data_IF_471891570411
#
_entry.id   IF_471891570411
#
_cell.length_a   1.000
_cell.length_b   1.000
_cell.length_c   1.000
_cell.angle_alpha   90.00
_cell.angle_beta   90.00
_cell.angle_gamma   90.00
#
_symmetry.space_group_name_H-M   'P 1'
#
loop_
_entity.id
_entity.type
_entity.pdbx_description
1 polymer ?
#
# COMPACT_ATOMS: atom_id res chain seq x y z
N UNK A 1 41.79 7.38 -1.86
CA UNK A 1 40.41 6.61 -1.44
C UNK A 1 39.30 7.28 -0.63
N UNK A 2 38.69 8.38 -1.44
CA UNK A 2 37.67 8.95 -0.42
C UNK A 2 36.83 8.55 0.20
N UNK A 3 36.40 9.02 0.93
CA UNK A 3 35.96 8.70 2.33
C UNK A 3 34.38 8.20 2.29
N UNK A 4 34.03 6.86 1.66
CA UNK A 4 32.93 6.54 1.32
C UNK A 4 32.21 6.06 3.04
N UNK A 5 32.62 6.42 4.51
CA UNK A 5 32.37 6.35 5.36
C UNK A 5 31.13 7.41 5.86
N UNK A 6 31.30 8.48 5.18
CA UNK A 6 30.76 9.52 5.80
C UNK A 6 28.90 9.59 5.26
N UNK A 7 29.14 9.10 3.51
CA UNK A 7 28.05 8.55 3.09
C UNK A 7 27.19 7.92 3.31
N UNK A 8 27.74 7.03 4.07
CA UNK A 8 27.10 5.70 4.74
C UNK A 8 26.73 6.21 6.10
N UNK A 9 27.17 6.63 6.65
CA UNK A 9 27.02 7.36 8.33
C UNK A 9 25.34 8.49 7.90
N UNK A 10 26.19 9.24 7.10
CA UNK A 10 24.55 9.83 6.94
C UNK A 10 23.35 9.37 6.20
N UNK A 11 23.48 8.07 5.57
CA UNK A 11 22.35 7.28 5.20
C UNK A 11 21.80 6.34 6.42
N UNK A 12 22.50 5.93 6.92
CA UNK A 12 22.06 5.50 8.59
C UNK A 12 21.47 6.44 9.28
N UNK A 13 21.95 7.55 9.45
CA UNK A 13 21.11 8.77 10.52
C UNK A 13 20.10 9.46 10.60
N UNK A 14 19.83 9.11 8.80
CA UNK A 14 18.55 9.74 8.35
C UNK A 14 17.27 8.71 9.12
N UNK A 15 16.17 9.83 9.53
CA UNK A 15 14.79 9.28 9.81
C UNK A 15 14.58 7.82 9.26
N UNK A 16 14.44 7.08 9.65
CA UNK A 16 13.39 5.67 9.03
C UNK A 16 12.64 6.09 8.46
N UNK A 17 12.04 6.02 7.60
CA UNK A 17 10.19 6.50 7.09
C UNK A 17 9.15 5.70 7.56
N UNK A 18 8.38 5.94 8.27
CA UNK A 18 7.32 5.71 8.81
C UNK A 18 6.61 5.20 7.98
N UNK A 19 6.34 3.51 7.70
CA UNK A 19 5.67 2.86 6.78
C UNK A 19 4.31 2.53 7.54
N UNK A 20 4.35 2.78 8.93
CA UNK A 20 2.95 2.29 9.39
C UNK A 20 1.81 2.45 8.44
N UNK A 21 1.51 3.48 7.91
CA UNK A 21 0.06 3.61 7.21
C UNK A 21 0.45 2.94 6.04
N UNK A 22 1.39 2.52 5.24
CA UNK A 22 1.10 1.49 4.30
C UNK A 22 1.31 -0.37 5.02
N UNK A 23 1.65 -0.65 6.03
CA UNK A 23 1.29 -1.71 6.17
C UNK A 23 -0.23 -1.80 6.56
N UNK A 24 -0.55 -0.91 7.30
CA UNK A 24 -1.99 -0.80 7.62
C UNK A 24 -3.63 -0.86 6.50
N UNK A 25 -2.81 -0.53 5.34
CA UNK A 25 -3.35 -0.72 4.08
C UNK A 25 -3.38 -1.94 3.51
N UNK A 26 -2.60 -2.60 4.37
CA UNK A 26 -2.07 -3.81 3.68
C UNK A 26 -3.09 -4.91 4.08
N UNK A 27 -3.17 -4.67 5.59
CA UNK A 27 -3.77 -5.70 6.17
C UNK A 27 -5.16 -5.25 6.26
N UNK A 28 -5.83 -4.06 5.51
CA UNK A 28 -7.02 -3.71 5.66
C UNK A 28 -7.76 -4.77 3.93
N UNK A 29 -6.83 -4.46 2.91
CA UNK A 29 -6.78 -5.10 1.90
C UNK A 29 -6.88 -6.50 1.66
N UNK A 30 -6.36 -6.85 2.64
CA UNK A 30 -6.35 -8.61 2.92
C UNK A 30 -7.45 -9.30 3.37
N UNK A 31 -7.79 -7.73 4.52
CA UNK A 31 -8.98 -8.64 5.06
C UNK A 31 -10.44 -8.26 4.37
N UNK A 32 -10.33 -7.36 3.69
CA UNK A 32 -11.18 -6.88 2.60
C UNK A 32 -11.75 -8.18 1.33
N UNK A 33 -10.34 -8.64 0.72
CA UNK A 33 -10.10 -10.01 -0.32
C UNK A 33 -10.38 -11.45 0.40
N UNK A 34 -10.50 -11.69 1.89
CA UNK A 34 -10.78 -12.83 2.58
C UNK A 34 -12.07 -12.26 2.71
N UNK A 35 -12.84 -11.37 2.84
CA UNK A 35 -14.49 -11.41 2.96
C UNK A 35 -15.19 -11.61 1.68
N UNK A 36 -14.40 -10.97 1.03
CA UNK A 36 -14.97 -10.73 -0.56
C UNK A 36 -14.97 -12.68 -1.11
N UNK A 37 -13.77 -13.34 -0.93
CA UNK A 37 -13.87 -14.66 -1.32
C UNK A 37 -14.79 -15.57 -0.52
N UNK A 38 -15.12 -15.26 0.91
CA UNK A 38 -16.43 -15.72 1.24
C UNK A 38 -18.28 -15.48 0.64
N UNK A 39 -17.90 -14.44 0.12
CA UNK A 39 -19.15 -14.20 -0.39
C UNK A 39 -19.07 -14.31 -1.69
N UNK A 40 -17.72 -14.28 -2.16
CA UNK A 40 -18.26 -15.06 -4.17
C UNK A 40 -18.26 -16.23 -4.13
N UNK A 41 -18.33 -16.81 -2.58
CA UNK A 41 -17.62 -18.41 -2.35
C UNK A 41 -16.61 -18.43 -3.79
N UNK A 42 -15.80 -18.25 -3.67
CA UNK A 42 -14.49 -18.41 -4.65
C UNK A 42 -13.54 -17.36 -4.74
N UNK A 43 -12.75 -17.58 -5.80
CA UNK A 43 -11.40 -16.93 -5.98
C UNK A 43 -11.78 -15.52 -6.72
N UNK A 44 -11.03 -14.48 -6.23
CA UNK A 44 -10.92 -12.89 -6.87
C UNK A 44 -10.58 -12.35 -7.93
N UNK A 45 -10.81 -11.42 -8.18
CA UNK A 45 -9.65 -10.68 -9.25
C UNK A 45 -9.79 -9.34 -8.73
N UNK A 46 -8.50 -8.82 -8.16
CA UNK A 46 -8.06 -6.79 -7.85
C UNK A 46 -7.69 -6.22 -8.84
N UNK A 47 -8.17 -4.70 -9.27
CA UNK A 47 -7.17 -3.92 -10.30
C UNK A 47 -7.81 -3.02 -8.86
N UNK A 48 -6.75 -2.03 -9.25
CA UNK A 48 -6.22 -0.62 -8.62
C UNK A 48 -7.68 0.14 -9.83
N UNK A 49 -8.27 1.00 -8.90
CA UNK A 49 -8.80 2.32 -9.77
C UNK A 49 -7.77 4.03 -9.07
N UNK A 50 -8.28 5.10 -9.71
CA UNK A 50 -7.59 6.22 -9.18
C UNK A 50 -9.22 6.90 -9.44
N UNK A 51 -9.66 7.68 -8.68
CA UNK A 51 -10.53 9.13 -8.88
C UNK A 51 -10.30 10.49 -8.44
N UNK A 52 -10.47 11.54 -8.38
CA UNK A 52 -10.26 12.73 -7.43
C UNK A 52 -11.93 12.81 -6.82
N UNK A 53 -11.50 13.12 -5.72
CA UNK A 53 -12.48 13.61 -4.61
C UNK A 53 -13.33 15.04 -5.13
N UNK A 54 -13.96 15.50 -4.21
CA UNK A 54 -14.30 17.00 -4.51
C UNK A 54 -13.85 17.97 -3.75
N UNK A 55 -12.82 17.72 -3.09
CA UNK A 55 -11.66 18.40 -2.48
C UNK A 55 -10.70 18.18 -3.47
N UNK A 56 -10.74 17.38 -4.76
CA UNK A 56 -9.43 17.56 -5.54
C UNK A 56 -8.33 16.32 -5.27
N UNK A 57 -8.73 15.72 -4.00
CA UNK A 57 -7.47 14.97 -3.78
C UNK A 57 -7.49 13.29 -4.26
N UNK A 58 -6.29 13.17 -4.98
CA UNK A 58 -6.44 11.63 -5.83
C UNK A 58 -6.70 10.34 -4.67
N UNK A 59 -7.53 10.00 -4.96
CA UNK A 59 -8.08 8.41 -4.50
C UNK A 59 -7.66 7.47 -4.89
N UNK A 60 -6.77 6.57 -4.35
CA UNK A 60 -6.55 4.81 -4.92
C UNK A 60 -7.65 4.41 -4.67
N UNK A 61 -8.40 3.32 -5.26
CA UNK A 61 -9.51 2.39 -4.64
C UNK A 61 -8.74 0.46 -5.12
N UNK A 62 -8.83 0.16 -4.47
CA UNK A 62 -8.66 -1.19 -5.17
C UNK A 62 -10.01 -2.08 -5.14
N UNK A 63 -10.97 -2.22 -6.54
CA UNK A 63 -11.48 -2.91 -6.58
C UNK A 63 -11.57 -4.53 -6.79
N UNK A 64 -12.38 -5.30 -5.73
CA UNK A 64 -12.72 -6.65 -5.61
C UNK A 64 -13.68 -7.07 -6.31
N UNK A 65 -13.24 -8.25 -7.28
CA UNK A 65 -14.21 -8.83 -8.28
C UNK A 65 -14.59 -9.97 -8.48
N UNK A 66 -15.59 -11.26 -8.55
CA UNK A 66 -15.19 -12.14 -8.66
C UNK A 66 -14.43 -12.96 -10.38
N UNK A 67 -13.35 -13.60 -10.00
CA UNK A 67 -12.91 -14.05 -11.07
C UNK A 67 -13.46 -14.85 -12.61
#
# INVERSE_FOLDING_TARGET
>A
MADDSAGIKALLSMPRRDNSAYLETLRLVREAFAEAEEEFGGKVLATTDSARDEAGNIVIMTVIRPA
#
